data_IF_590089527324
#
_entry.id   IF_590089527324
#
_cell.length_a   1.000
_cell.length_b   1.000
_cell.length_c   1.000
_cell.angle_alpha   90.00
_cell.angle_beta   90.00
_cell.angle_gamma   90.00
#
_symmetry.space_group_name_H-M   'P 1'
#
loop_
_entity.id
_entity.type
_entity.pdbx_description
1 polymer ?
2 non-polymer ?
3 water ?
#
# COMPACT_ATOMS: atom_id res chain seq x y z
N UNK A 3 6.67 -19.86 -1.51
CA UNK A 3 7.46 -19.54 -2.74
C UNK A 3 7.06 -18.17 -3.27
N UNK A 4 6.06 -17.60 -2.62
CA UNK A 4 5.49 -16.33 -3.03
C UNK A 4 6.45 -15.17 -3.01
N UNK A 5 7.25 -15.07 -1.97
CA UNK A 5 8.22 -14.01 -1.93
C UNK A 5 9.51 -14.48 -2.55
N UNK A 6 9.40 -15.01 -3.74
CA UNK A 6 10.53 -15.28 -4.58
C UNK A 6 10.16 -14.73 -5.89
N UNK A 7 8.96 -14.19 -6.00
CA UNK A 7 8.57 -13.67 -7.27
C UNK A 7 8.59 -12.18 -7.21
N UNK A 8 9.58 -11.64 -7.84
CA UNK A 8 9.73 -10.22 -7.93
C UNK A 8 8.87 -9.71 -9.08
N UNK A 9 8.78 -8.40 -9.20
CA UNK A 9 8.18 -7.77 -10.35
C UNK A 9 9.33 -7.32 -11.23
N UNK A 10 9.51 -8.00 -12.38
CA UNK A 10 10.60 -7.62 -13.28
C UNK A 10 10.42 -6.18 -13.74
N UNK A 11 11.46 -5.38 -13.63
CA UNK A 11 11.42 -4.01 -14.14
C UNK A 11 12.27 -3.91 -15.40
N UNK A 12 11.64 -3.91 -16.56
CA UNK A 12 12.37 -3.98 -17.82
C UNK A 12 11.77 -3.12 -18.93
N UNK A 13 12.62 -2.63 -19.81
CA UNK A 13 12.23 -1.95 -21.04
C UNK A 13 11.85 -2.97 -22.09
N UNK A 14 10.71 -2.75 -22.75
CA UNK A 14 10.28 -3.60 -23.85
C UNK A 14 10.12 -2.74 -25.09
N UNK A 15 10.86 -3.07 -26.15
CA UNK A 15 10.71 -2.37 -27.42
C UNK A 15 9.32 -2.61 -28.02
N UNK A 16 8.77 -3.79 -27.80
CA UNK A 16 7.41 -4.10 -28.26
C UNK A 16 6.38 -3.12 -27.68
N UNK A 17 6.61 -2.67 -26.46
CA UNK A 17 5.71 -1.73 -25.79
C UNK A 17 5.77 -0.36 -26.46
N UNK A 18 6.98 0.11 -26.71
CA UNK A 18 7.16 1.33 -27.48
C UNK A 18 6.48 1.22 -28.86
N UNK A 19 6.76 0.13 -29.57
CA UNK A 19 6.26 -0.08 -30.93
C UNK A 19 4.75 -0.10 -31.01
N UNK A 20 4.09 -0.24 -29.86
CA UNK A 20 2.64 -0.21 -29.83
C UNK A 20 2.09 1.18 -30.17
N UNK A 21 2.93 2.20 -29.99
CA UNK A 21 2.51 3.58 -30.19
C UNK A 21 3.20 4.18 -31.42
N UNK A 22 2.55 5.15 -32.07
CA UNK A 22 3.21 5.90 -33.13
C UNK A 22 4.50 6.50 -32.56
N UNK A 23 5.50 6.70 -33.39
CA UNK A 23 6.76 7.27 -32.91
C UNK A 23 6.57 8.72 -32.45
N UNK A 24 5.59 9.39 -33.03
CA UNK A 24 5.30 10.78 -32.70
C UNK A 24 4.85 10.94 -31.25
N UNK A 25 4.37 9.87 -30.64
CA UNK A 25 3.89 9.97 -29.27
C UNK A 25 5.05 10.25 -28.31
N UNK A 26 6.27 9.98 -28.78
CA UNK A 26 7.45 10.14 -27.93
C UNK A 26 8.23 11.40 -28.23
N UNK A 27 8.87 11.95 -27.22
CA UNK A 27 9.78 13.05 -27.38
C UNK A 27 11.08 12.69 -26.69
N UNK A 28 12.16 13.31 -27.12
CA UNK A 28 13.48 13.04 -26.57
C UNK A 28 14.13 14.32 -26.09
N UNK A 29 13.48 15.45 -26.35
CA UNK A 29 14.01 16.75 -26.01
C UNK A 29 14.02 17.00 -24.51
N UNK A 30 12.90 16.71 -23.85
CA UNK A 30 12.79 16.97 -22.42
C UNK A 30 13.65 16.00 -21.60
N UNK A 31 14.28 16.52 -20.55
CA UNK A 31 15.15 15.71 -19.72
C UNK A 31 14.34 14.80 -18.82
N UNK A 32 14.67 13.52 -18.83
CA UNK A 32 13.99 12.56 -17.97
C UNK A 32 14.03 13.03 -16.53
N UNK A 33 15.18 13.58 -16.11
CA UNK A 33 15.35 13.95 -14.70
C UNK A 33 14.47 15.12 -14.26
N UNK A 34 13.85 15.81 -15.21
CA UNK A 34 12.96 16.92 -14.89
C UNK A 34 11.48 16.54 -15.04
N UNK A 35 11.22 15.34 -15.55
CA UNK A 35 9.82 14.89 -15.73
C UNK A 35 9.13 14.82 -14.37
N UNK A 36 7.85 15.17 -14.30
CA UNK A 36 7.21 15.29 -12.99
C UNK A 36 6.14 14.24 -12.65
N UNK A 37 5.66 13.48 -13.64
CA UNK A 37 4.58 12.54 -13.35
C UNK A 37 4.59 11.32 -14.26
N UNK A 38 3.91 10.27 -13.81
CA UNK A 38 3.76 9.03 -14.58
C UNK A 38 2.29 8.63 -14.67
N UNK A 39 1.99 7.86 -15.71
CA UNK A 39 0.74 7.14 -15.86
C UNK A 39 1.08 5.65 -15.85
N UNK A 40 0.24 4.83 -15.26
CA UNK A 40 0.46 3.39 -15.30
C UNK A 40 -0.82 2.57 -15.16
N UNK A 41 -0.81 1.41 -15.78
CA UNK A 41 -1.94 0.49 -15.76
C UNK A 41 -1.50 -0.83 -16.37
N UNK A 42 -2.36 -1.82 -16.32
CA UNK A 42 -2.00 -3.13 -16.86
C UNK A 42 -1.76 -3.10 -18.38
N UNK A 43 -2.45 -2.23 -19.09
CA UNK A 43 -2.32 -2.19 -20.55
C UNK A 43 -2.55 -0.79 -21.10
N UNK A 44 -1.48 -0.11 -21.53
CA UNK A 44 -1.58 1.24 -22.07
C UNK A 44 -1.73 1.25 -23.59
N UNK A 45 -2.70 2.01 -24.10
CA UNK A 45 -2.94 2.03 -25.54
C UNK A 45 -3.03 3.45 -26.06
N UNK A 46 -2.70 3.63 -27.35
CA UNK A 46 -2.83 4.91 -28.03
C UNK A 46 -4.21 5.50 -27.80
N UNK A 47 -5.23 4.65 -27.90
CA UNK A 47 -6.61 5.10 -27.74
C UNK A 47 -6.85 5.85 -26.43
N UNK A 48 -6.25 5.37 -25.35
CA UNK A 48 -6.41 6.03 -24.06
C UNK A 48 -5.75 7.39 -24.07
N UNK A 49 -4.59 7.48 -24.72
CA UNK A 49 -3.87 8.74 -24.76
C UNK A 49 -4.56 9.75 -25.65
N UNK A 50 -5.32 9.28 -26.62
CA UNK A 50 -6.09 10.19 -27.47
C UNK A 50 -7.30 10.76 -26.73
N UNK A 51 -7.86 9.98 -25.82
CA UNK A 51 -8.90 10.48 -24.93
C UNK A 51 -8.32 11.49 -23.96
N UNK A 52 -7.13 11.20 -23.43
CA UNK A 52 -6.44 12.15 -22.56
C UNK A 52 -6.11 13.44 -23.30
N UNK A 53 -5.63 13.33 -24.53
CA UNK A 53 -5.29 14.49 -25.34
C UNK A 53 -6.52 15.36 -25.57
N UNK A 54 -7.62 14.72 -25.97
CA UNK A 54 -8.83 15.47 -26.29
C UNK A 54 -9.31 16.27 -25.10
N UNK A 55 -9.30 15.66 -23.92
CA UNK A 55 -9.85 16.30 -22.74
C UNK A 55 -8.94 17.39 -22.18
N UNK A 56 -7.63 17.19 -22.26
CA UNK A 56 -6.70 18.17 -21.73
C UNK A 56 -6.30 19.19 -22.78
N UNK A 57 -6.85 19.06 -23.98
CA UNK A 57 -6.56 19.99 -25.07
C UNK A 57 -5.10 20.14 -25.42
N UNK A 58 -4.35 19.05 -25.35
CA UNK A 58 -2.95 19.10 -25.72
C UNK A 58 -2.49 17.70 -26.05
N UNK A 59 -1.41 17.61 -26.81
CA UNK A 59 -0.80 16.33 -27.11
C UNK A 59 0.13 15.98 -25.95
N UNK A 60 -0.20 14.93 -25.21
CA UNK A 60 0.59 14.54 -24.05
C UNK A 60 1.69 13.57 -24.45
N UNK A 61 2.92 14.08 -24.53
CA UNK A 61 4.04 13.28 -25.00
C UNK A 61 4.64 12.41 -23.89
N UNK A 62 5.19 11.27 -24.28
CA UNK A 62 5.81 10.35 -23.34
C UNK A 62 7.33 10.42 -23.48
N UNK A 63 8.06 10.59 -22.38
CA UNK A 63 9.52 10.54 -22.42
C UNK A 63 10.03 9.12 -22.46
N UNK A 64 9.33 8.20 -21.80
CA UNK A 64 9.83 6.84 -21.68
C UNK A 64 8.76 5.91 -21.12
N UNK A 65 8.79 4.65 -21.55
CA UNK A 65 7.86 3.63 -21.08
C UNK A 65 8.66 2.40 -20.69
N UNK A 66 8.24 1.72 -19.63
CA UNK A 66 8.85 0.46 -19.25
C UNK A 66 7.79 -0.40 -18.57
N UNK A 67 8.16 -1.60 -18.21
CA UNK A 67 7.27 -2.52 -17.55
C UNK A 67 7.69 -2.81 -16.14
N UNK A 68 6.73 -2.95 -15.24
CA UNK A 68 6.98 -3.36 -13.87
C UNK A 68 6.00 -4.51 -13.64
N UNK A 69 6.50 -5.74 -13.64
CA UNK A 69 5.60 -6.91 -13.65
C UNK A 69 4.64 -6.82 -14.81
N UNK A 70 3.35 -6.98 -14.52
CA UNK A 70 2.33 -6.89 -15.57
C UNK A 70 1.96 -5.44 -15.90
N UNK A 71 2.55 -4.48 -15.17
CA UNK A 71 2.21 -3.07 -15.38
C UNK A 71 3.07 -2.44 -16.46
N UNK A 72 2.49 -1.47 -17.13
CA UNK A 72 3.21 -0.66 -18.09
C UNK A 72 3.18 0.78 -17.59
N UNK A 73 4.34 1.42 -17.57
CA UNK A 73 4.48 2.73 -16.99
C UNK A 73 4.98 3.71 -18.04
N UNK A 74 4.42 4.92 -18.03
CA UNK A 74 4.83 5.95 -18.96
C UNK A 74 5.25 7.20 -18.18
N UNK A 75 6.47 7.66 -18.43
CA UNK A 75 6.98 8.89 -17.83
C UNK A 75 6.48 10.02 -18.70
N UNK A 76 5.77 10.98 -18.10
CA UNK A 76 5.01 11.94 -18.88
C UNK A 76 5.65 13.33 -18.98
N UNK A 77 5.40 13.96 -20.12
CA UNK A 77 5.74 15.35 -20.42
C UNK A 77 4.79 16.25 -19.65
N UNK A 78 5.17 17.51 -19.46
CA UNK A 78 4.25 18.49 -18.86
C UNK A 78 3.93 18.24 -17.40
N UNK A 79 2.76 18.67 -16.97
CA UNK A 79 2.37 18.57 -15.57
C UNK A 79 0.99 17.92 -15.42
N UNK A 80 0.80 17.27 -14.28
CA UNK A 80 -0.47 16.67 -13.95
C UNK A 80 -1.42 17.79 -13.54
N UNK A 81 -2.41 18.08 -14.39
CA UNK A 81 -3.43 19.05 -14.04
C UNK A 81 -4.68 18.32 -13.57
N UNK A 82 -5.61 19.06 -12.97
CA UNK A 82 -6.85 18.45 -12.50
C UNK A 82 -7.66 17.85 -13.64
N UNK A 83 -7.55 18.43 -14.83
CA UNK A 83 -8.19 17.84 -16.02
C UNK A 83 -7.59 16.47 -16.35
N UNK A 84 -6.28 16.34 -16.17
CA UNK A 84 -5.61 15.04 -16.38
C UNK A 84 -6.18 14.03 -15.41
N UNK A 85 -6.31 14.41 -14.15
CA UNK A 85 -6.80 13.51 -13.13
C UNK A 85 -8.20 13.01 -13.47
N UNK A 86 -9.03 13.91 -13.97
CA UNK A 86 -10.40 13.56 -14.30
C UNK A 86 -10.46 12.50 -15.40
N UNK A 87 -9.79 12.78 -16.51
CA UNK A 87 -9.77 11.84 -17.61
C UNK A 87 -9.05 10.51 -17.30
N UNK A 88 -8.04 10.55 -16.45
CA UNK A 88 -7.34 9.31 -16.08
C UNK A 88 -8.21 8.44 -15.20
N UNK A 89 -8.92 9.06 -14.26
CA UNK A 89 -9.90 8.34 -13.45
C UNK A 89 -10.96 7.69 -14.34
N UNK A 90 -11.47 8.44 -15.31
CA UNK A 90 -12.47 7.91 -16.24
C UNK A 90 -11.92 6.67 -16.95
N UNK A 91 -10.67 6.76 -17.41
CA UNK A 91 -10.01 5.67 -18.11
C UNK A 91 -9.62 4.57 -17.15
N UNK A 92 -9.67 4.86 -15.86
CA UNK A 92 -9.21 3.93 -14.85
C UNK A 92 -7.72 3.62 -15.05
N UNK A 93 -6.94 4.66 -15.29
CA UNK A 93 -5.48 4.58 -15.28
C UNK A 93 -4.99 5.26 -14.01
N UNK A 94 -3.97 4.69 -13.39
CA UNK A 94 -3.35 5.31 -12.23
C UNK A 94 -2.36 6.36 -12.70
N UNK A 95 -1.99 7.26 -11.81
CA UNK A 95 -1.03 8.30 -12.10
C UNK A 95 -0.40 8.77 -10.78
N UNK A 96 0.71 9.47 -10.89
CA UNK A 96 1.40 9.92 -9.70
C UNK A 96 2.43 10.99 -10.04
N UNK A 97 2.58 11.95 -9.13
CA UNK A 97 3.67 12.92 -9.21
C UNK A 97 4.85 12.25 -8.55
N UNK A 98 6.03 12.36 -9.14
CA UNK A 98 7.16 11.59 -8.66
C UNK A 98 8.24 12.39 -7.94
N UNK A 99 7.94 13.64 -7.61
CA UNK A 99 8.85 14.37 -6.75
C UNK A 99 8.82 13.78 -5.35
N UNK A 100 10.00 13.64 -4.74
CA UNK A 100 10.06 13.13 -3.38
C UNK A 100 9.91 11.61 -3.30
N UNK A 101 9.80 10.95 -4.45
CA UNK A 101 9.73 9.51 -4.45
C UNK A 101 11.09 8.97 -4.03
N UNK A 102 11.13 8.13 -2.98
CA UNK A 102 12.34 7.52 -2.47
C UNK A 102 13.12 6.74 -3.51
N UNK A 103 14.36 6.44 -3.16
CA UNK A 103 15.32 5.85 -4.06
C UNK A 103 15.49 4.39 -3.72
N UNK A 104 15.04 3.51 -4.61
CA UNK A 104 15.19 2.08 -4.39
C UNK A 104 16.64 1.62 -4.22
N UNK A 105 17.61 2.37 -4.74
CA UNK A 105 19.02 1.92 -4.68
C UNK A 105 19.72 2.32 -3.37
N UNK A 106 19.06 3.09 -2.54
CA UNK A 106 19.59 3.47 -1.24
C UNK A 106 18.78 2.74 -0.19
N UNK A 107 19.35 2.51 0.97
CA UNK A 107 18.63 1.79 2.03
C UNK A 107 17.27 2.45 2.33
N UNK A 108 16.24 1.62 2.46
CA UNK A 108 14.91 2.16 2.62
C UNK A 108 13.99 1.26 3.41
N UNK A 109 12.81 1.77 3.71
CA UNK A 109 11.84 1.06 4.52
C UNK A 109 10.46 1.37 4.02
N UNK A 110 9.61 0.35 3.96
CA UNK A 110 8.20 0.58 3.67
C UNK A 110 7.35 0.01 4.79
N UNK A 111 6.34 0.76 5.22
CA UNK A 111 5.43 0.29 6.26
C UNK A 111 4.02 0.27 5.69
N UNK A 112 3.35 -0.87 5.81
CA UNK A 112 1.99 -0.99 5.28
C UNK A 112 1.00 -1.39 6.37
N UNK A 113 -0.22 -1.00 6.18
CA UNK A 113 -1.30 -1.35 7.04
C UNK A 113 -1.95 -2.60 6.48
N UNK A 114 -2.08 -3.63 7.31
CA UNK A 114 -2.54 -4.96 6.88
C UNK A 114 -3.94 -5.00 6.25
N UNK A 115 -4.63 -3.86 6.21
CA UNK A 115 -6.00 -3.81 5.70
C UNK A 115 -6.85 -2.71 6.31
N UNK A 116 -7.89 -2.30 5.57
CA UNK A 116 -8.77 -1.23 6.02
C UNK A 116 -9.44 -1.56 7.35
N UNK A 117 -9.59 -0.56 8.20
CA UNK A 117 -10.24 -0.76 9.49
C UNK A 117 -11.64 -1.34 9.29
N UNK A 118 -12.16 -1.22 8.07
CA UNK A 118 -13.43 -1.82 7.71
C UNK A 118 -13.29 -3.33 7.52
N UNK A 119 -12.18 -3.74 6.91
CA UNK A 119 -11.88 -5.16 6.68
C UNK A 119 -11.39 -5.84 7.95
N UNK A 120 -11.06 -5.05 8.97
CA UNK A 120 -10.65 -5.60 10.25
C UNK A 120 -11.84 -5.66 11.19
N UNK A 121 -12.83 -4.80 10.97
CA UNK A 121 -14.10 -4.89 11.69
C UNK A 121 -14.85 -6.14 11.25
N UNK A 122 -14.83 -6.41 9.95
CA UNK A 122 -15.42 -7.63 9.40
C UNK A 122 -14.72 -8.88 9.97
N UNK A 123 -13.39 -8.84 10.02
CA UNK A 123 -12.58 -9.94 10.56
C UNK A 123 -12.99 -10.28 12.00
N UNK A 124 -13.05 -9.25 12.83
CA UNK A 124 -13.40 -9.41 14.24
C UNK A 124 -14.86 -9.79 14.42
N UNK A 125 -15.73 -9.27 13.56
CA UNK A 125 -17.15 -9.63 13.60
C UNK A 125 -17.35 -11.10 13.24
N UNK A 126 -16.44 -11.62 12.42
CA UNK A 126 -16.50 -13.02 12.00
C UNK A 126 -15.95 -13.94 13.07
N UNK A 127 -14.90 -13.49 13.77
CA UNK A 127 -14.39 -14.23 14.91
C UNK A 127 -15.47 -14.29 15.99
N UNK A 128 -16.15 -13.17 16.19
CA UNK A 128 -17.22 -13.09 17.18
C UNK A 128 -18.38 -14.00 16.82
N UNK A 129 -18.79 -13.99 15.56
CA UNK A 129 -19.91 -14.82 15.11
C UNK A 129 -19.53 -16.29 15.28
N UNK A 130 -18.28 -16.63 14.97
CA UNK A 130 -17.80 -17.99 15.20
C UNK A 130 -17.75 -18.33 16.68
N UNK A 131 -17.42 -17.35 17.52
CA UNK A 131 -17.30 -17.59 18.96
C UNK A 131 -18.68 -17.65 19.64
N UNK A 132 -19.72 -17.27 18.91
CA UNK A 132 -21.08 -17.32 19.44
C UNK A 132 -21.50 -16.06 20.18
N UNK A 133 -20.67 -15.04 20.12
CA UNK A 133 -20.96 -13.76 20.79
C UNK A 133 -21.11 -12.66 19.76
N UNK A 134 -21.48 -13.04 18.55
CA UNK A 134 -21.64 -12.06 17.47
C UNK A 134 -22.41 -10.82 17.91
N UNK A 135 -23.38 -11.00 18.79
CA UNK A 135 -24.27 -9.91 19.16
C UNK A 135 -23.68 -8.98 20.22
N UNK A 136 -23.06 -9.58 21.24
CA UNK A 136 -22.40 -8.79 22.26
C UNK A 136 -21.43 -7.83 21.61
N UNK A 137 -20.62 -8.36 20.69
CA UNK A 137 -19.63 -7.55 20.00
C UNK A 137 -20.32 -6.46 19.20
N UNK A 138 -21.52 -6.76 18.71
CA UNK A 138 -22.30 -5.80 17.94
C UNK A 138 -22.82 -4.68 18.84
N UNK A 139 -23.41 -5.06 19.97
CA UNK A 139 -23.88 -4.08 20.96
C UNK A 139 -22.77 -3.12 21.35
N UNK A 140 -21.54 -3.60 21.33
CA UNK A 140 -20.39 -2.78 21.68
C UNK A 140 -19.97 -1.86 20.54
N UNK A 141 -20.08 -2.35 19.30
CA UNK A 141 -19.72 -1.52 18.15
C UNK A 141 -20.70 -0.38 18.05
N UNK A 142 -21.96 -0.67 18.39
CA UNK A 142 -23.00 0.35 18.45
C UNK A 142 -22.69 1.43 19.48
N UNK A 143 -22.29 1.01 20.68
CA UNK A 143 -21.97 1.97 21.74
C UNK A 143 -20.78 2.84 21.36
N UNK A 144 -19.96 2.37 20.43
CA UNK A 144 -18.82 3.15 19.96
C UNK A 144 -19.27 4.16 18.91
N UNK A 145 -20.38 3.85 18.24
CA UNK A 145 -20.92 4.74 17.22
C UNK A 145 -21.59 5.94 17.88
N UNK A 146 -22.00 5.78 19.13
CA UNK A 146 -22.64 6.83 19.89
C UNK A 146 -21.62 7.77 20.53
N UNK A 147 -20.34 7.52 20.24
CA UNK A 147 -19.27 8.30 20.85
C UNK A 147 -19.13 8.02 22.34
N UNK A 148 -19.73 6.92 22.79
CA UNK A 148 -19.63 6.49 24.19
C UNK A 148 -18.27 5.85 24.52
N UNK A 149 -17.76 5.05 23.59
CA UNK A 149 -16.46 4.42 23.76
C UNK A 149 -15.48 4.98 22.73
N UNK A 150 -14.28 5.32 23.17
CA UNK A 150 -13.25 5.73 22.23
C UNK A 150 -12.73 4.51 21.48
N UNK A 151 -11.64 4.69 20.73
CA UNK A 151 -11.15 3.63 19.86
C UNK A 151 -10.62 2.41 20.61
N UNK A 152 -9.78 2.65 21.62
CA UNK A 152 -9.16 1.58 22.39
C UNK A 152 -10.18 0.80 23.24
N UNK A 153 -11.14 1.52 23.80
CA UNK A 153 -12.17 0.91 24.62
C UNK A 153 -12.99 -0.06 23.79
N UNK A 154 -13.34 0.39 22.58
CA UNK A 154 -14.12 -0.43 21.67
C UNK A 154 -13.36 -1.70 21.35
N UNK A 155 -12.08 -1.56 21.01
CA UNK A 155 -11.31 -2.74 20.69
C UNK A 155 -11.30 -3.67 21.91
N UNK A 156 -10.72 -3.18 23.00
CA UNK A 156 -10.57 -4.00 24.21
C UNK A 156 -11.89 -4.61 24.65
N UNK A 157 -12.97 -3.83 24.64
CA UNK A 157 -14.28 -4.36 25.00
C UNK A 157 -14.84 -5.41 24.04
N UNK A 158 -14.60 -5.25 22.73
CA UNK A 158 -15.04 -6.25 21.76
C UNK A 158 -14.26 -7.55 21.96
N UNK A 159 -12.95 -7.44 22.16
CA UNK A 159 -12.13 -8.60 22.45
C UNK A 159 -12.59 -9.33 23.72
N UNK A 160 -12.99 -8.57 24.74
CA UNK A 160 -13.33 -9.19 26.02
C UNK A 160 -14.50 -10.17 25.87
N UNK A 161 -15.34 -9.93 24.86
CA UNK A 161 -16.48 -10.81 24.57
C UNK A 161 -16.05 -12.20 24.08
N UNK A 162 -14.80 -12.33 23.72
CA UNK A 162 -14.29 -13.54 23.16
C UNK A 162 -13.73 -14.43 24.21
N UNK A 163 -13.86 -14.04 25.46
CA UNK A 163 -13.25 -14.81 26.50
C UNK A 163 -13.69 -16.24 26.40
N UNK A 164 -12.72 -17.12 26.44
CA UNK A 164 -12.92 -18.55 26.43
C UNK A 164 -13.13 -19.13 25.07
N UNK A 165 -13.08 -18.31 24.05
CA UNK A 165 -13.24 -18.83 22.71
C UNK A 165 -12.05 -19.69 22.42
N UNK A 166 -12.29 -20.74 21.65
CA UNK A 166 -11.25 -21.69 21.31
C UNK A 166 -10.32 -21.17 20.25
N UNK A 167 -9.04 -21.39 20.49
CA UNK A 167 -7.99 -20.89 19.59
C UNK A 167 -8.23 -21.14 18.09
N UNK A 168 -8.63 -22.37 17.75
CA UNK A 168 -8.74 -22.75 16.34
C UNK A 168 -9.76 -21.91 15.56
N UNK A 169 -10.45 -21.01 16.26
CA UNK A 169 -11.35 -20.09 15.56
C UNK A 169 -10.52 -19.11 14.74
N UNK A 170 -9.28 -18.88 15.17
CA UNK A 170 -8.41 -17.92 14.50
C UNK A 170 -7.90 -18.45 13.16
N UNK A 171 -7.56 -19.74 13.12
CA UNK A 171 -7.13 -20.37 11.87
C UNK A 171 -8.31 -20.40 10.91
N UNK A 172 -9.39 -20.97 11.38
CA UNK A 172 -10.61 -21.11 10.59
C UNK A 172 -11.02 -19.80 9.93
N UNK A 173 -10.58 -18.67 10.47
CA UNK A 173 -10.90 -17.38 9.88
C UNK A 173 -9.80 -16.88 8.95
N UNK A 174 -8.55 -17.20 9.29
CA UNK A 174 -7.41 -16.85 8.47
C UNK A 174 -7.64 -17.32 7.02
N UNK A 175 -8.20 -18.52 6.90
CA UNK A 175 -8.34 -19.17 5.60
C UNK A 175 -9.53 -18.68 4.76
N UNK A 176 -10.50 -18.03 5.40
CA UNK A 176 -11.60 -17.46 4.64
C UNK A 176 -11.25 -16.07 4.11
N UNK A 177 -9.99 -15.66 4.31
CA UNK A 177 -9.56 -14.31 3.94
C UNK A 177 -8.37 -14.28 2.98
N UNK A 178 -8.43 -13.38 1.97
CA UNK A 178 -7.40 -13.23 0.95
C UNK A 178 -6.40 -12.11 1.24
N UNK A 179 -5.12 -12.36 0.98
CA UNK A 179 -4.08 -11.33 1.11
C UNK A 179 -4.32 -10.20 0.12
N UNK A 180 -3.88 -8.99 0.47
CA UNK A 180 -3.93 -7.88 -0.47
C UNK A 180 -3.35 -8.35 -1.80
N UNK A 181 -3.95 -7.90 -2.93
CA UNK A 181 -3.43 -8.32 -4.23
C UNK A 181 -2.00 -7.84 -4.45
N UNK A 182 -1.09 -8.79 -4.68
CA UNK A 182 0.29 -8.49 -5.06
C UNK A 182 1.21 -8.15 -3.91
N UNK A 183 0.74 -8.37 -2.69
CA UNK A 183 1.59 -8.13 -1.53
C UNK A 183 2.87 -8.96 -1.61
N UNK A 184 2.75 -10.24 -1.98
CA UNK A 184 3.94 -11.09 -2.00
C UNK A 184 5.01 -10.54 -2.98
N UNK A 185 4.57 -10.11 -4.15
CA UNK A 185 5.45 -9.50 -5.15
C UNK A 185 6.07 -8.21 -4.64
N UNK A 186 5.26 -7.34 -4.04
CA UNK A 186 5.79 -6.11 -3.48
C UNK A 186 6.91 -6.40 -2.49
N UNK A 187 6.68 -7.37 -1.63
CA UNK A 187 7.66 -7.78 -0.63
C UNK A 187 8.96 -8.29 -1.26
N UNK A 188 8.83 -9.23 -2.20
CA UNK A 188 10.00 -9.80 -2.89
C UNK A 188 10.78 -8.73 -3.65
N UNK A 189 10.06 -7.86 -4.34
CA UNK A 189 10.70 -6.83 -5.12
C UNK A 189 11.51 -5.90 -4.22
N UNK A 190 10.89 -5.42 -3.15
CA UNK A 190 11.60 -4.50 -2.27
C UNK A 190 12.79 -5.15 -1.59
N UNK A 191 12.65 -6.41 -1.17
CA UNK A 191 13.78 -7.14 -0.59
C UNK A 191 14.93 -7.30 -1.57
N UNK A 192 14.61 -7.59 -2.84
CA UNK A 192 15.63 -7.63 -3.89
C UNK A 192 16.47 -6.34 -3.92
N UNK A 193 15.84 -5.20 -3.66
CA UNK A 193 16.58 -3.93 -3.57
C UNK A 193 17.21 -3.71 -2.20
N UNK A 194 17.02 -4.64 -1.28
CA UNK A 194 17.59 -4.48 0.06
C UNK A 194 16.78 -3.58 0.98
N UNK A 195 15.50 -3.35 0.65
CA UNK A 195 14.66 -2.56 1.54
C UNK A 195 14.10 -3.44 2.65
N UNK A 196 13.68 -2.81 3.74
CA UNK A 196 12.99 -3.54 4.81
C UNK A 196 11.48 -3.34 4.64
N UNK A 197 10.72 -4.35 5.03
CA UNK A 197 9.28 -4.33 4.90
C UNK A 197 8.61 -4.61 6.24
N UNK A 198 7.73 -3.70 6.66
CA UNK A 198 7.11 -3.81 7.96
C UNK A 198 5.62 -3.62 7.81
N UNK A 199 4.84 -4.44 8.50
CA UNK A 199 3.42 -4.20 8.54
C UNK A 199 3.00 -3.79 9.95
N UNK A 200 2.02 -2.92 10.03
CA UNK A 200 1.47 -2.49 11.30
C UNK A 200 -0.03 -2.34 11.13
N UNK A 201 -0.80 -3.23 11.75
CA UNK A 201 -2.24 -3.20 11.62
C UNK A 201 -2.97 -3.22 12.96
N UNK A 202 -4.24 -2.85 12.94
CA UNK A 202 -5.12 -2.91 14.10
C UNK A 202 -5.85 -4.23 14.19
N UNK A 203 -5.28 -5.27 13.58
CA UNK A 203 -5.83 -6.62 13.69
C UNK A 203 -5.07 -7.39 14.76
N UNK A 204 -5.00 -8.70 14.63
CA UNK A 204 -4.38 -9.52 15.66
C UNK A 204 -3.04 -10.13 15.29
N UNK A 205 -2.13 -10.11 16.24
CA UNK A 205 -0.80 -10.67 16.08
C UNK A 205 -0.83 -12.05 15.47
N UNK A 206 -1.91 -12.79 15.66
CA UNK A 206 -1.95 -14.14 15.13
C UNK A 206 -1.86 -14.11 13.62
N UNK A 207 -2.66 -13.24 13.01
CA UNK A 207 -2.65 -13.09 11.56
C UNK A 207 -1.36 -12.45 11.07
N UNK A 208 -1.00 -11.31 11.64
CA UNK A 208 0.15 -10.57 11.14
C UNK A 208 1.45 -11.35 11.31
N UNK A 209 1.50 -12.22 12.31
CA UNK A 209 2.71 -13.03 12.52
C UNK A 209 2.80 -14.18 11.52
N UNK A 210 1.64 -14.64 11.05
CA UNK A 210 1.60 -15.67 10.03
C UNK A 210 2.10 -15.07 8.71
N UNK A 211 1.52 -13.94 8.33
CA UNK A 211 1.96 -13.18 7.18
C UNK A 211 3.46 -12.93 7.28
N UNK A 212 3.92 -12.54 8.46
CA UNK A 212 5.35 -12.28 8.61
C UNK A 212 6.15 -13.54 8.29
N UNK A 213 5.55 -14.70 8.55
CA UNK A 213 6.22 -15.98 8.32
C UNK A 213 6.22 -16.35 6.84
N UNK A 214 5.04 -16.36 6.24
CA UNK A 214 4.89 -16.67 4.83
C UNK A 214 5.72 -15.76 3.92
N UNK A 215 5.84 -14.49 4.28
CA UNK A 215 6.44 -13.49 3.39
C UNK A 215 7.79 -12.98 3.88
N UNK A 216 8.23 -13.44 5.04
CA UNK A 216 9.53 -13.01 5.55
C UNK A 216 9.60 -11.51 5.77
N UNK A 217 8.49 -10.91 6.19
CA UNK A 217 8.50 -9.51 6.58
C UNK A 217 9.55 -9.31 7.66
N UNK A 218 10.07 -8.10 7.75
CA UNK A 218 11.14 -7.80 8.69
C UNK A 218 10.60 -7.41 10.06
N UNK A 219 9.37 -6.90 10.07
CA UNK A 219 8.72 -6.49 11.29
C UNK A 219 7.21 -6.51 11.11
N UNK A 220 6.50 -6.92 12.15
CA UNK A 220 5.05 -6.90 12.14
C UNK A 220 4.58 -6.58 13.54
N UNK A 221 3.61 -5.68 13.64
CA UNK A 221 3.02 -5.37 14.94
C UNK A 221 1.52 -5.17 14.85
N UNK A 222 0.80 -5.91 15.67
CA UNK A 222 -0.64 -5.81 15.76
C UNK A 222 -1.07 -5.88 17.23
N UNK A 223 -2.37 -6.03 17.44
CA UNK A 223 -2.92 -6.25 18.76
C UNK A 223 -2.78 -7.72 19.12
N UNK A 224 -2.07 -8.00 20.20
CA UNK A 224 -1.84 -9.37 20.63
C UNK A 224 -2.97 -9.91 21.51
N UNK A 225 -3.65 -10.95 21.04
CA UNK A 225 -4.68 -11.61 21.83
C UNK A 225 -4.06 -12.57 22.82
N UNK A 226 -4.35 -12.40 24.10
CA UNK A 226 -3.84 -13.37 25.07
C UNK A 226 -4.51 -14.71 24.89
N UNK A 227 -3.71 -15.77 24.78
CA UNK A 227 -4.22 -17.11 24.62
C UNK A 227 -3.67 -18.01 25.72
N UNK A 228 -4.56 -18.64 26.46
CA UNK A 228 -4.16 -19.58 27.50
C UNK A 228 -4.94 -20.89 27.37
N UNK A 229 -4.24 -22.01 27.55
CA UNK A 229 -4.84 -23.33 27.36
C UNK A 229 -5.64 -23.41 26.05
N UNK A 230 -5.12 -22.79 25.00
CA UNK A 230 -5.77 -22.87 23.69
C UNK A 230 -7.12 -22.17 23.64
N UNK A 231 -7.37 -21.30 24.61
CA UNK A 231 -8.55 -20.45 24.57
C UNK A 231 -8.12 -19.00 24.69
N UNK A 232 -8.87 -18.12 24.03
CA UNK A 232 -8.68 -16.69 24.21
C UNK A 232 -9.16 -16.30 25.61
N UNK A 233 -8.35 -15.56 26.35
CA UNK A 233 -8.75 -15.12 27.67
C UNK A 233 -9.62 -13.87 27.59
N UNK A 234 -9.62 -13.23 26.43
CA UNK A 234 -10.42 -12.03 26.23
C UNK A 234 -9.64 -10.76 26.51
N UNK A 235 -8.38 -10.92 26.87
CA UNK A 235 -7.52 -9.77 27.12
C UNK A 235 -6.58 -9.48 25.95
N UNK A 236 -6.21 -8.21 25.80
CA UNK A 236 -5.24 -7.76 24.82
C UNK A 236 -3.94 -7.44 25.55
N UNK A 237 -2.88 -8.15 25.20
CA UNK A 237 -1.58 -7.94 25.84
C UNK A 237 -0.87 -6.74 25.23
N UNK A 238 -0.20 -5.96 26.09
CA UNK A 238 0.56 -4.80 25.65
C UNK A 238 -0.29 -3.64 25.15
N UNK A 239 0.28 -2.86 24.24
CA UNK A 239 -0.39 -1.66 23.71
C UNK A 239 -1.36 -1.96 22.57
N UNK A 240 -2.42 -1.16 22.49
CA UNK A 240 -3.33 -1.23 21.37
C UNK A 240 -2.82 -0.34 20.24
N UNK A 241 -2.50 -0.95 19.09
CA UNK A 241 -1.96 -0.23 17.95
C UNK A 241 -2.91 0.87 17.47
N UNK A 242 -2.43 2.11 17.49
CA UNK A 242 -3.24 3.26 17.08
C UNK A 242 -2.55 4.04 15.96
N UNK A 243 -3.24 5.05 15.44
CA UNK A 243 -2.69 5.93 14.41
C UNK A 243 -1.27 6.36 14.76
N UNK A 244 -1.09 6.81 16.00
CA UNK A 244 0.21 7.25 16.48
C UNK A 244 1.22 6.11 16.54
N UNK A 245 0.78 4.94 16.99
CA UNK A 245 1.67 3.78 17.09
C UNK A 245 2.30 3.50 15.74
N UNK A 246 1.50 3.64 14.68
CA UNK A 246 1.97 3.37 13.32
C UNK A 246 3.12 4.31 12.93
N UNK A 247 2.96 5.59 13.22
CA UNK A 247 4.00 6.57 12.90
C UNK A 247 5.24 6.31 13.73
N UNK A 248 5.04 5.84 14.97
CA UNK A 248 6.16 5.53 15.85
C UNK A 248 6.94 4.33 15.34
N UNK A 249 6.23 3.29 14.92
CA UNK A 249 6.90 2.12 14.36
C UNK A 249 7.79 2.54 13.18
N UNK A 250 7.25 3.39 12.33
CA UNK A 250 7.98 3.86 11.17
C UNK A 250 9.27 4.58 11.56
N UNK A 251 9.19 5.54 12.47
CA UNK A 251 10.40 6.28 12.89
C UNK A 251 11.41 5.41 13.62
N UNK A 252 10.92 4.50 14.46
CA UNK A 252 11.79 3.60 15.20
C UNK A 252 12.59 2.72 14.26
N UNK A 253 11.88 2.01 13.38
CA UNK A 253 12.52 1.11 12.44
C UNK A 253 13.48 1.85 11.51
N UNK A 254 13.11 3.05 11.09
CA UNK A 254 13.99 3.85 10.25
C UNK A 254 15.34 4.01 10.92
N UNK A 255 15.32 4.48 12.15
CA UNK A 255 16.53 4.65 12.91
C UNK A 255 17.22 3.34 13.15
N UNK A 256 16.43 2.34 13.51
CA UNK A 256 16.96 1.02 13.77
C UNK A 256 17.57 0.43 12.53
N UNK A 257 16.94 0.65 11.39
CA UNK A 257 17.45 0.11 10.16
C UNK A 257 18.42 1.04 9.52
N UNK A 258 18.62 2.19 10.13
CA UNK A 258 19.56 3.11 9.56
C UNK A 258 19.14 3.66 8.24
N UNK A 259 17.88 4.00 8.13
CA UNK A 259 17.32 4.53 6.92
C UNK A 259 16.94 5.98 7.09
N UNK A 260 17.30 6.81 6.13
CA UNK A 260 16.88 8.21 6.16
C UNK A 260 15.37 8.31 6.08
N UNK A 261 14.81 9.27 6.78
CA UNK A 261 13.37 9.44 6.82
C UNK A 261 12.83 9.69 5.43
N UNK A 262 13.60 10.40 4.61
CA UNK A 262 13.13 10.74 3.28
C UNK A 262 13.09 9.50 2.39
N UNK A 263 13.76 8.43 2.82
CA UNK A 263 13.76 7.18 2.04
C UNK A 263 12.84 6.13 2.65
N UNK A 264 11.77 6.59 3.27
CA UNK A 264 10.76 5.69 3.81
C UNK A 264 9.47 5.88 3.05
N UNK A 265 8.66 4.83 3.04
CA UNK A 265 7.37 4.83 2.37
C UNK A 265 6.31 4.28 3.31
N UNK A 266 5.14 4.91 3.31
CA UNK A 266 4.04 4.40 4.11
C UNK A 266 2.81 4.28 3.23
N UNK A 267 2.24 3.08 3.19
CA UNK A 267 1.05 2.79 2.40
C UNK A 267 -0.15 2.63 3.34
N UNK A 268 -1.21 3.40 3.09
CA UNK A 268 -2.40 3.32 3.94
C UNK A 268 -3.69 3.59 3.18
N UNK A 269 -4.83 3.47 3.86
CA UNK A 269 -6.11 3.60 3.19
C UNK A 269 -7.16 4.36 3.98
N UNK A 270 -6.92 4.56 5.28
CA UNK A 270 -7.91 5.21 6.12
C UNK A 270 -7.36 6.37 6.92
N UNK A 271 -8.26 7.19 7.46
CA UNK A 271 -7.87 8.31 8.32
C UNK A 271 -6.86 7.84 9.37
N UNK A 272 -7.00 6.59 9.74
CA UNK A 272 -6.14 5.93 10.71
C UNK A 272 -4.65 5.95 10.35
N UNK A 273 -4.34 6.15 9.08
CA UNK A 273 -2.96 6.01 8.59
C UNK A 273 -2.29 7.35 8.27
N UNK A 274 -3.06 8.42 8.33
CA UNK A 274 -2.57 9.74 7.92
C UNK A 274 -1.34 10.17 8.71
N UNK A 275 -1.32 9.85 10.01
CA UNK A 275 -0.18 10.21 10.84
C UNK A 275 1.08 9.48 10.35
N UNK A 276 0.96 8.17 10.16
CA UNK A 276 2.05 7.39 9.57
C UNK A 276 2.47 7.99 8.23
N UNK A 277 1.49 8.30 7.38
CA UNK A 277 1.78 8.80 6.04
C UNK A 277 2.50 10.16 6.09
N UNK A 278 2.04 11.03 6.97
CA UNK A 278 2.65 12.34 7.15
C UNK A 278 4.10 12.25 7.68
N UNK A 279 4.43 11.15 8.36
CA UNK A 279 5.78 10.97 8.92
C UNK A 279 6.79 10.40 7.93
N UNK A 280 6.31 9.69 6.91
CA UNK A 280 7.18 9.00 5.97
C UNK A 280 7.67 9.95 4.89
N UNK A 281 8.74 9.57 4.20
CA UNK A 281 9.18 10.35 3.05
C UNK A 281 8.08 10.42 2.02
N UNK A 282 7.37 9.32 1.82
CA UNK A 282 6.29 9.28 0.86
C UNK A 282 5.09 8.48 1.37
N UNK A 283 3.93 9.12 1.38
CA UNK A 283 2.70 8.41 1.70
C UNK A 283 2.04 8.00 0.42
N UNK A 284 1.57 6.75 0.38
CA UNK A 284 0.82 6.25 -0.74
C UNK A 284 -0.55 5.79 -0.26
N UNK A 285 -1.60 6.47 -0.69
CA UNK A 285 -2.95 5.99 -0.45
C UNK A 285 -3.28 4.80 -1.39
N UNK A 286 -3.63 3.67 -0.79
CA UNK A 286 -3.99 2.50 -1.57
C UNK A 286 -5.48 2.21 -1.48
N UNK A 287 -6.19 2.39 -2.59
CA UNK A 287 -7.62 2.16 -2.62
C UNK A 287 -8.26 2.79 -1.38
N UNK A 288 -8.02 4.08 -1.19
CA UNK A 288 -8.51 4.81 -0.03
C UNK A 288 -9.71 5.69 -0.37
N UNK A 289 -10.35 6.24 0.67
CA UNK A 289 -11.49 7.15 0.51
C UNK A 289 -11.02 8.48 -0.08
N UNK A 290 -11.80 9.05 -1.01
CA UNK A 290 -11.41 10.27 -1.71
C UNK A 290 -10.84 11.35 -0.78
N UNK A 291 -11.29 11.34 0.48
CA UNK A 291 -10.82 12.32 1.45
C UNK A 291 -9.37 12.03 1.84
N UNK A 292 -9.04 10.75 1.95
CA UNK A 292 -7.68 10.34 2.27
C UNK A 292 -6.78 10.43 1.04
N UNK A 293 -7.34 10.19 -0.14
CA UNK A 293 -6.59 10.32 -1.39
C UNK A 293 -6.10 11.76 -1.56
N UNK A 294 -6.97 12.71 -1.26
CA UNK A 294 -6.65 14.12 -1.44
C UNK A 294 -5.56 14.61 -0.49
N UNK A 295 -5.28 13.86 0.57
CA UNK A 295 -4.23 14.26 1.51
C UNK A 295 -2.88 13.59 1.23
N UNK A 296 -2.91 12.48 0.51
CA UNK A 296 -1.67 11.72 0.26
C UNK A 296 -0.93 12.25 -0.95
N UNK A 297 0.40 12.26 -0.88
CA UNK A 297 1.21 12.70 -2.00
C UNK A 297 0.97 11.85 -3.25
N UNK A 298 0.72 10.56 -3.06
CA UNK A 298 0.42 9.70 -4.19
C UNK A 298 -0.68 8.74 -3.83
N UNK A 299 -1.40 8.24 -4.83
CA UNK A 299 -2.43 7.26 -4.59
C UNK A 299 -2.41 6.18 -5.65
N UNK A 300 -2.69 4.95 -5.23
CA UNK A 300 -3.00 3.88 -6.15
C UNK A 300 -4.50 3.63 -6.09
N UNK A 301 -5.17 3.69 -7.24
CA UNK A 301 -6.62 3.63 -7.28
C UNK A 301 -7.10 2.36 -7.91
N UNK A 302 -6.39 1.89 -8.93
CA UNK A 302 -6.88 0.80 -9.74
C UNK A 302 -5.98 -0.43 -9.69
N UNK A 303 -4.68 -0.20 -9.63
CA UNK A 303 -3.72 -1.28 -9.61
C UNK A 303 -3.70 -2.00 -8.25
N UNK A 304 -3.08 -3.17 -8.21
CA UNK A 304 -2.76 -3.83 -6.96
C UNK A 304 -1.56 -3.18 -6.30
N UNK A 305 -1.01 -3.81 -5.28
CA UNK A 305 0.14 -3.25 -4.59
C UNK A 305 1.37 -3.07 -5.48
N UNK A 306 1.36 -3.72 -6.64
CA UNK A 306 2.42 -3.54 -7.62
C UNK A 306 2.50 -2.09 -8.08
N UNK A 307 1.39 -1.38 -7.96
CA UNK A 307 1.34 0.04 -8.27
C UNK A 307 2.34 0.83 -7.45
N UNK A 308 2.62 0.34 -6.24
CA UNK A 308 3.60 1.01 -5.41
C UNK A 308 5.00 0.92 -6.03
N UNK A 309 5.29 -0.20 -6.68
CA UNK A 309 6.60 -0.35 -7.33
C UNK A 309 6.68 0.49 -8.60
N UNK A 310 5.54 0.64 -9.28
CA UNK A 310 5.51 1.52 -10.45
C UNK A 310 5.96 2.90 -10.07
N UNK A 311 5.43 3.39 -8.95
CA UNK A 311 5.77 4.72 -8.47
C UNK A 311 7.26 4.81 -8.13
N UNK A 312 7.77 3.81 -7.42
CA UNK A 312 9.17 3.83 -7.00
C UNK A 312 10.11 3.63 -8.19
N UNK A 313 9.66 2.91 -9.20
CA UNK A 313 10.52 2.64 -10.34
C UNK A 313 10.74 3.92 -11.12
N UNK A 314 9.79 4.85 -11.02
CA UNK A 314 9.88 6.09 -11.77
C UNK A 314 11.08 6.92 -11.35
N UNK A 315 11.35 7.01 -10.05
CA UNK A 315 12.51 7.73 -9.57
C UNK A 315 13.80 7.06 -10.08
N UNK A 316 13.78 5.73 -10.17
CA UNK A 316 14.92 4.96 -10.64
C UNK A 316 15.19 5.34 -12.09
N UNK A 317 14.17 5.23 -12.91
CA UNK A 317 14.29 5.53 -14.33
C UNK A 317 14.55 7.02 -14.60
N UNK A 318 13.93 7.91 -13.85
CA UNK A 318 14.17 9.32 -14.06
C UNK A 318 15.59 9.68 -13.78
N UNK A 319 16.16 9.11 -12.74
CA UNK A 319 17.51 9.45 -12.39
C UNK A 319 18.52 8.47 -12.98
N UNK A 320 18.04 7.56 -13.80
CA UNK A 320 18.90 6.63 -14.49
C UNK A 320 19.84 5.91 -13.57
N UNK A 321 19.30 5.46 -12.45
CA UNK A 321 20.07 4.80 -11.41
C UNK A 321 20.60 3.42 -11.78
N UNK A 322 20.15 2.88 -12.89
CA UNK A 322 20.66 1.57 -13.31
C UNK A 322 20.33 1.30 -14.77
N UNK A 323 21.18 0.49 -15.43
CA UNK A 323 20.87 0.02 -16.77
C UNK A 323 20.04 -1.25 -16.67
N UNK A 324 19.31 -1.58 -17.74
CA UNK A 324 18.36 -2.70 -17.74
C UNK A 324 18.86 -4.13 -17.92
N UNK A 325 19.52 -4.44 -19.02
CA UNK A 325 20.17 -5.74 -19.19
C UNK A 325 21.65 -5.59 -19.50
X LIG B 1 -4.88 22.69 -12.20
X LIG B 1 -4.85 21.27 -12.50
X LIG B 1 -4.47 22.92 -10.82
X LIG B 1 -3.95 23.40 -13.09
X LIG B 1 -6.22 23.21 -12.41
X LIG C 1 -10.53 4.92 9.22
X LIG C 1 -10.91 3.84 8.30
X LIG C 1 -11.51 5.01 10.31
X LIG C 1 -9.21 4.65 9.78
X LIG C 1 -10.50 6.19 8.50
X LIG D 1 1.21 -5.96 -28.03
X LIG D 1 1.24 -7.13 -28.89
X LIG D 1 0.08 -6.06 -27.11
X LIG D 1 2.48 -5.88 -27.28
X LIG D 1 1.05 -4.76 -28.84
X LIG E 1 4.92 5.15 -36.65
X LIG E 1 5.30 5.08 -38.05
X LIG E 1 5.91 4.45 -35.85
X LIG E 1 4.87 6.56 -36.22
X LIG E 1 3.62 4.53 -36.47
X LIG F 1 18.17 12.98 -19.51
X LIG F 1 17.17 12.35 -20.37
X LIG F 1 17.61 13.43 -18.24
X LIG F 1 19.21 11.99 -19.25
X LIG F 1 18.76 14.13 -20.21
X LIG G 1 -0.80 -22.87 27.41
X LIG G 1 -0.41 -24.22 27.79
X LIG G 1 -0.72 -21.97 28.56
X LIG G 1 0.09 -22.38 26.35
X LIG G 1 -2.18 -22.89 26.91
#
# INVERSE_FOLDING_TARGET
MSLDALTTLPIKKHTALLNRFPETRFVTQLAKKRASWIVFGHYLTPAQFEDMDFFTNRFNAILDMWKVGRYEVALMDGELTSEHETILKALELDYARIQDVPDLTKPGLIVLDMDSTAIQIECIDEIAKLAGVGEEVAEVTERAMQGELDFEQSLRLRVSKLKDAPEQILSQVRETLPLMPELPELVATLHAFGWKVAIASGGFTYFSDYLKEQLSLDYAQSNTLEIVSGKLTGQVLGEVVSAQTKADILLTLAQQYDVEIHNTVAVGDGANDLVMMAAAGLGVAYHAKPKVEAKAQTAVRFAGLGGVVCILSAALVAQQKLSWKSKEGHHHHHH
SO4 S O1 O2 O3 O4
SO4 S O1 O2 O3 O4
SO4 S O1 O2 O3 O4
SO4 S O1 O2 O3 O4
SO4 S O1 O2 O3 O4
SO4 S O1 O2 O3 O4
#
